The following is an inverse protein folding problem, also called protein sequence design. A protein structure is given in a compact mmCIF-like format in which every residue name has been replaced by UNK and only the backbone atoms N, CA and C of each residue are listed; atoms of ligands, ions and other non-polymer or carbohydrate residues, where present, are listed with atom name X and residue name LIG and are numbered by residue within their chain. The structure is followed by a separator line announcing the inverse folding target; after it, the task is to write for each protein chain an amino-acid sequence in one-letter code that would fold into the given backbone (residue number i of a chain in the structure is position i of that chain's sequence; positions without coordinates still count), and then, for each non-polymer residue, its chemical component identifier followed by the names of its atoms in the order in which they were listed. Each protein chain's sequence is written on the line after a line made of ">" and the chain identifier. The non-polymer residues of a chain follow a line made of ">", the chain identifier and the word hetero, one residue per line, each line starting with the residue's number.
data_IF_939043431329
#
_entry.id   IF_939043431329
#
_cell.length_a   1.000
_cell.length_b   1.000
_cell.length_c   1.000
_cell.angle_alpha   90.00
_cell.angle_beta   90.00
_cell.angle_gamma   90.00
#
_symmetry.space_group_name_H-M   'P 1'
#
loop_
_entity.id
_entity.type
_entity.pdbx_description
1 polymer ?
#
# COMPACT_ATOMS: atom_id res chain seq x y z
N UNK A 1 25.54 8.80 10.75
CA UNK A 1 24.40 8.62 9.44
C UNK A 1 23.26 7.77 10.37
N UNK A 2 23.02 7.21 10.94
CA UNK A 2 22.57 6.19 11.51
C UNK A 2 20.67 6.45 11.70
N UNK A 3 20.63 7.80 12.70
CA UNK A 3 19.28 8.01 12.63
C UNK A 3 18.42 7.97 11.60
N UNK A 4 18.64 7.98 10.14
CA UNK A 4 16.79 7.78 9.46
C UNK A 4 16.70 6.27 9.36
N UNK A 5 17.74 5.59 9.65
CA UNK A 5 17.83 4.04 9.20
C UNK A 5 17.04 3.49 10.73
N UNK A 6 17.33 4.04 11.86
CA UNK A 6 16.58 4.31 13.36
C UNK A 6 15.67 4.51 13.17
N UNK A 7 15.27 5.86 12.89
CA UNK A 7 13.61 6.21 12.52
C UNK A 7 12.77 5.03 11.79
N UNK A 8 13.26 4.75 10.92
CA UNK A 8 12.43 3.94 9.48
C UNK A 8 12.29 2.48 10.56
N UNK A 9 13.30 1.58 11.07
CA UNK A 9 13.19 0.50 11.58
C UNK A 9 11.57 0.33 12.31
N UNK A 10 11.78 1.41 12.93
CA UNK A 10 10.29 1.81 14.17
C UNK A 10 9.01 2.14 13.43
N UNK A 11 9.09 2.24 11.58
CA UNK A 11 7.88 3.05 11.21
C UNK A 11 7.64 2.01 10.30
N UNK A 12 8.36 1.65 9.55
CA UNK A 12 8.12 0.84 7.84
C UNK A 12 7.96 -0.87 8.46
N UNK A 13 6.88 -1.49 7.68
CA UNK A 13 6.73 -2.72 7.71
C UNK A 13 8.15 -3.14 7.31
N UNK A 14 8.18 -4.70 7.92
CA UNK A 14 10.01 -5.27 7.44
C UNK A 14 10.19 -5.12 6.21
N UNK A 15 9.41 -5.39 5.44
CA UNK A 15 9.83 -5.48 3.87
C UNK A 15 10.05 -3.84 3.49
N UNK A 16 9.29 -2.62 3.60
CA UNK A 16 9.55 -1.79 3.28
C UNK A 16 10.83 -1.35 3.97
N UNK A 17 11.06 -1.62 5.36
CA UNK A 17 12.40 -1.22 5.49
C UNK A 17 13.52 -2.07 4.83
N UNK A 18 13.53 -3.34 4.28
CA UNK A 18 14.74 -3.63 4.00
C UNK A 18 14.72 -2.95 2.10
N UNK A 19 13.70 -2.89 1.75
CA UNK A 19 13.69 -1.86 0.50
C UNK A 19 14.28 -0.53 0.59
N UNK A 20 14.52 0.43 1.74
CA UNK A 20 14.89 1.28 2.33
C UNK A 20 16.39 1.14 2.79
N UNK A 21 16.98 -0.17 3.17
CA UNK A 21 17.45 -0.41 3.52
C UNK A 21 18.75 0.03 2.27
N UNK A 22 18.48 -1.06 1.63
CA UNK A 22 19.27 -1.32 0.31
C UNK A 22 19.44 -0.28 -0.16
N UNK A 23 18.58 0.65 -0.54
CA UNK A 23 18.62 1.77 -1.09
C UNK A 23 19.82 3.01 -0.38
N UNK A 24 19.83 2.64 1.56
CA UNK A 24 20.67 3.51 1.74
C UNK A 24 22.14 2.82 1.48
N UNK A 25 22.40 1.81 1.47
CA UNK A 25 23.32 1.25 0.91
C UNK A 25 24.06 1.47 -0.36
N UNK A 26 23.01 1.94 -1.74
CA UNK A 26 23.12 1.66 -2.71
C UNK A 26 23.54 3.12 -2.87
N UNK A 27 22.76 4.40 -2.44
CA UNK A 27 23.39 5.66 -2.06
C UNK A 27 24.59 5.71 -1.79
N UNK A 28 25.41 5.19 -1.19
CA UNK A 28 27.16 5.24 -0.94
C UNK A 28 27.72 5.86 -2.07
N UNK A 29 27.17 4.64 -3.16
CA UNK A 29 27.98 4.64 -5.01
C UNK A 29 27.88 5.68 -5.67
N UNK A 30 26.77 7.35 -4.95
CA UNK A 30 26.52 8.09 -5.76
C UNK A 30 27.37 9.25 -5.29
N UNK A 31 27.32 10.52 -5.61
CA UNK A 31 27.49 11.97 -5.26
C UNK A 31 26.83 12.66 -6.13
N UNK A 32 26.02 13.96 -5.23
CA UNK A 32 25.20 14.92 -5.11
C UNK A 32 26.05 16.11 -5.35
N UNK A 33 25.53 16.55 -6.48
CA UNK A 33 26.10 17.81 -6.77
C UNK A 33 25.06 19.18 -7.20
N UNK A 34 25.27 20.28 -6.97
CA UNK A 34 24.35 21.39 -6.85
C UNK A 34 24.57 21.45 -8.52
N UNK A 35 23.19 21.55 -9.46
CA UNK A 35 23.15 22.34 -10.86
C UNK A 35 22.91 24.00 -10.82
N UNK A 36 21.40 24.15 -10.21
CA UNK A 36 20.85 25.23 -10.41
C UNK A 36 20.08 25.67 -9.18
N UNK A 37 20.11 26.77 -9.11
CA UNK A 37 19.07 27.68 -7.67
C UNK A 37 18.81 28.50 -8.23
N UNK A 38 17.14 28.47 -7.90
CA UNK A 38 16.74 29.60 -8.27
C UNK A 38 15.97 29.93 -6.90
N UNK A 39 14.90 31.03 -7.05
CA UNK A 39 14.36 31.26 -5.38
C UNK A 39 13.47 30.61 -5.15
N UNK A 40 12.70 29.62 -5.96
CA UNK A 40 11.72 28.51 -5.61
C UNK A 40 12.11 27.28 -5.56
N UNK A 41 13.31 26.68 -6.54
CA UNK A 41 13.98 25.36 -5.81
C UNK A 41 15.02 25.00 -6.42
N UNK A 42 15.56 24.18 -6.11
CA UNK A 42 17.26 24.03 -6.08
C UNK A 42 17.14 22.83 -6.39
N UNK A 43 18.06 23.02 -7.91
CA UNK A 43 18.42 21.64 -8.40
C UNK A 43 19.60 20.89 -8.56
N UNK A 44 19.73 19.42 -8.02
CA UNK A 44 20.89 18.88 -7.74
C UNK A 44 20.77 17.74 -9.01
N UNK A 45 22.33 17.41 -9.17
CA UNK A 45 22.18 16.04 -10.60
C UNK A 45 23.15 14.68 -9.15
N UNK A 46 22.49 13.70 -9.77
CA UNK A 46 22.72 12.27 -8.75
C UNK A 46 23.71 11.88 -9.34
N UNK A 47 24.73 11.40 -9.46
CA UNK A 47 25.71 10.62 -10.33
C UNK A 47 26.20 9.48 -9.75
N UNK A 48 26.35 8.35 -10.43
CA UNK A 48 27.47 7.25 -9.75
C UNK A 48 28.56 7.31 -9.73
N UNK A 49 29.52 7.12 -8.87
CA UNK A 49 30.84 7.35 -9.05
C UNK A 49 31.60 6.06 -8.91
N UNK A 50 31.62 6.24 -10.77
CA UNK A 50 32.84 4.73 -11.30
C UNK A 50 33.63 5.55 -12.27
N UNK A 51 34.97 5.00 -11.64
CA UNK A 51 36.20 4.72 -12.52
C UNK A 51 35.75 4.01 -13.92
N UNK A 52 34.96 4.63 -14.81
CA UNK A 52 34.87 3.86 -16.13
C UNK A 52 33.28 4.07 -17.12
N UNK A 53 34.02 4.33 -18.42
CA UNK A 53 33.04 5.17 -19.69
C UNK A 53 31.98 4.73 -19.44
N UNK A 54 31.07 3.85 -18.59
CA UNK A 54 29.43 3.37 -18.41
C UNK A 54 28.75 5.04 -17.88
N UNK A 55 28.24 5.54 -18.79
CA UNK A 55 27.36 6.36 -18.44
C UNK A 55 26.06 5.95 -17.74
N UNK A 56 25.97 6.40 -16.91
CA UNK A 56 24.85 5.57 -15.53
C UNK A 56 24.28 7.20 -15.43
N UNK A 57 22.74 6.37 -16.13
CA UNK A 57 21.73 7.33 -16.05
C UNK A 57 22.06 8.74 -15.12
N UNK A 58 22.32 9.85 -15.10
CA UNK A 58 22.03 10.77 -13.76
C UNK A 58 20.62 11.26 -13.64
N UNK A 59 20.53 11.20 -11.99
CA UNK A 59 19.07 11.31 -11.69
C UNK A 59 19.40 12.72 -10.81
N UNK A 60 17.78 13.57 -11.43
CA UNK A 60 17.67 15.19 -11.01
C UNK A 60 17.11 14.43 -9.32
N UNK A 61 17.22 15.59 -9.14
CA UNK A 61 16.98 15.59 -7.36
C UNK A 61 16.54 17.42 -7.09
N UNK A 62 15.33 17.30 -6.72
CA UNK A 62 14.72 18.95 -7.45
C UNK A 62 13.95 19.40 -5.73
N UNK A 63 15.03 20.26 -4.70
CA UNK A 63 14.46 20.55 -3.82
C UNK A 63 13.33 21.47 -3.74
N UNK A 64 12.32 21.84 -3.72
CA UNK A 64 11.19 22.89 -3.56
C UNK A 64 11.87 23.44 -1.87
N UNK A 65 11.89 24.78 -2.38
CA UNK A 65 12.63 25.85 -0.91
C UNK A 65 10.87 25.97 0.13
N UNK A 66 9.73 26.32 -0.57
CA UNK A 66 9.11 26.63 0.19
C UNK A 66 8.51 26.03 1.15
N UNK A 67 8.18 24.35 0.56
CA UNK A 67 7.37 23.33 1.03
C UNK A 67 8.03 22.44 1.85
N UNK A 68 9.65 23.05 1.96
CA UNK A 68 11.20 22.03 2.39
C UNK A 68 10.51 20.50 1.86
N UNK A 69 10.33 20.37 0.66
CA UNK A 69 10.18 19.11 -0.35
C UNK A 69 11.17 18.66 -0.76
N UNK A 70 11.18 17.34 -1.40
CA UNK A 70 12.37 16.83 -2.10
C UNK A 70 11.52 16.02 -3.16
N UNK A 71 11.61 16.46 -4.33
CA UNK A 71 11.15 15.36 -5.56
C UNK A 71 12.42 14.39 -6.04
N UNK A 72 12.57 13.55 -6.74
CA UNK A 72 13.42 12.86 -7.76
C UNK A 72 12.63 12.25 -8.64
N UNK A 73 13.42 12.67 -9.83
CA UNK A 73 12.68 12.35 -11.09
C UNK A 73 12.79 10.81 -11.51
N UNK A 74 13.27 10.18 -10.95
CA UNK A 74 13.32 8.48 -10.75
C UNK A 74 11.88 7.68 -10.46
N UNK A 75 11.26 8.71 -9.70
CA UNK A 75 9.63 8.38 -9.29
C UNK A 75 9.32 7.14 -8.08
N UNK A 76 10.37 6.67 -7.41
CA UNK A 76 10.73 5.47 -6.63
C UNK A 76 9.96 5.60 -5.62
N UNK A 77 9.98 7.32 -5.18
CA UNK A 77 9.08 7.39 -3.73
C UNK A 77 7.56 7.55 -4.31
N UNK A 78 7.34 7.94 -5.89
CA UNK A 78 5.94 8.25 -5.91
C UNK A 78 5.12 6.28 -6.21
N UNK A 79 5.88 5.68 -6.93
CA UNK A 79 5.51 4.63 -7.13
C UNK A 79 5.30 3.43 -5.81
N UNK A 80 6.78 3.31 -5.38
CA UNK A 80 6.65 2.10 -4.35
C UNK A 80 6.56 2.98 -2.41
N UNK A 81 7.01 4.15 -2.83
CA UNK A 81 6.44 5.17 -1.59
C UNK A 81 7.66 5.08 -0.73
N UNK A 82 8.80 4.36 -0.80
CA UNK A 82 10.33 4.51 -0.05
C UNK A 82 11.17 5.53 -1.07
N UNK A 83 11.94 6.41 -0.17
CA UNK A 83 13.00 7.09 -0.38
C UNK A 83 13.88 5.97 -1.64
N UNK A 84 14.02 6.65 -2.31
CA UNK A 84 14.94 6.01 -3.42
C UNK A 84 16.54 6.57 -2.86
N UNK A 85 17.46 5.78 -3.45
CA UNK A 85 19.00 6.23 -3.07
C UNK A 85 19.61 7.35 -3.56
N UNK A 86 18.90 8.13 -4.69
CA UNK A 86 19.15 9.01 -5.53
C UNK A 86 18.92 10.07 -4.02
N UNK A 87 17.52 10.09 -3.71
CA UNK A 87 17.02 11.47 -2.20
C UNK A 87 17.44 10.65 -1.04
N UNK A 88 17.79 9.54 -1.05
CA UNK A 88 19.25 9.53 0.63
C UNK A 88 20.22 10.11 0.14
N UNK A 89 20.82 9.99 -0.95
CA UNK A 89 22.61 10.82 -1.27
C UNK A 89 22.22 12.25 -1.28
N UNK A 90 21.05 12.96 -1.48
CA UNK A 90 20.68 13.70 -1.13
C UNK A 90 20.69 14.56 0.39
N UNK A 91 19.95 13.54 1.34
CA UNK A 91 19.47 13.86 2.15
C UNK A 91 20.72 13.71 3.13
N UNK A 92 21.41 12.67 2.88
CA UNK A 92 22.96 12.60 3.49
C UNK A 92 23.66 13.75 3.21
N UNK A 93 23.49 14.81 1.68
CA UNK A 93 24.66 15.78 1.85
C UNK A 93 24.15 16.66 2.46
N UNK A 94 22.89 17.09 3.13
CA UNK A 94 22.10 18.22 3.27
C UNK A 94 21.99 17.75 4.90
N UNK A 95 23.04 16.59 5.97
CA UNK A 95 23.02 16.03 6.73
C UNK A 95 21.22 15.90 7.94
N UNK A 96 20.85 15.99 6.89
CA UNK A 96 19.21 15.36 7.14
C UNK A 96 19.65 14.07 8.12
N UNK A 97 19.12 13.99 9.68
CA UNK A 97 18.89 12.87 10.55
C UNK A 97 17.99 12.17 10.53
N UNK A 98 16.58 12.76 10.31
CA UNK A 98 15.32 12.40 10.52
C UNK A 98 14.61 12.59 9.60
N UNK A 99 13.69 11.75 8.72
CA UNK A 99 12.69 12.45 7.22
C UNK A 99 11.31 12.56 8.09
N UNK A 100 10.91 13.79 7.52
CA UNK A 100 9.74 14.23 7.83
C UNK A 100 8.59 13.43 7.46
N UNK A 101 7.19 13.89 8.15
CA UNK A 101 6.15 12.70 7.84
C UNK A 101 5.76 12.40 6.61
N UNK A 102 6.01 14.07 6.04
CA UNK A 102 5.94 14.13 4.41
C UNK A 102 6.82 13.05 3.36
N UNK A 103 7.34 12.29 4.16
CA UNK A 103 8.32 10.95 3.30
C UNK A 103 7.74 9.45 3.82
N UNK A 104 6.61 9.44 4.70
CA UNK A 104 5.98 8.49 5.23
C UNK A 104 4.98 8.24 5.01
N UNK A 105 4.89 7.33 4.13
CA UNK A 105 3.25 6.90 3.87
C UNK A 105 2.60 6.12 4.38
N UNK A 106 1.32 6.27 5.18
CA UNK A 106 0.55 5.36 6.08
C UNK A 106 0.28 4.13 5.21
N UNK A 107 0.16 3.82 4.11
CA UNK A 107 0.19 2.78 3.84
C UNK A 107 1.30 1.60 3.54
N UNK A 108 2.49 1.58 4.10
CA UNK A 108 3.48 1.28 4.04
C UNK A 108 4.30 1.13 5.56
N UNK A 109 3.60 1.66 6.63
CA UNK A 109 3.90 1.95 7.91
C UNK A 109 3.27 0.87 8.85
N UNK A 110 4.31 0.01 9.94
CA UNK A 110 3.70 -0.86 10.76
C UNK A 110 2.13 -0.44 11.03
N UNK A 111 1.59 0.66 11.33
CA UNK A 111 0.44 0.93 11.41
C UNK A 111 -0.37 1.58 10.91
N UNK A 112 -0.33 0.63 9.41
CA UNK A 112 -1.58 1.13 8.68
C UNK A 112 -2.73 -0.21 8.59
N UNK A 113 -2.36 -0.98 9.63
CA UNK A 113 -3.92 -1.17 9.90
C UNK A 113 -4.36 -0.80 11.02
N UNK A 114 -3.92 -0.05 11.71
CA UNK A 114 -4.38 0.34 12.99
C UNK A 114 -5.10 1.89 13.22
N UNK A 115 -5.25 2.31 12.10
CA UNK A 115 -6.41 2.76 11.51
C UNK A 115 -7.67 1.88 11.80
N UNK A 116 -7.46 0.85 11.88
CA UNK A 116 -9.01 -0.19 12.02
C UNK A 116 -8.81 -1.08 13.24
N UNK A 117 -7.99 -0.74 14.23
CA UNK A 117 -8.31 -1.06 15.67
C UNK A 117 -8.25 -0.01 16.65
N UNK A 118 -9.62 0.70 17.12
CA UNK A 118 -9.62 1.18 17.97
C UNK A 118 -8.63 0.11 19.39
N UNK A 119 -7.43 0.83 20.02
CA UNK A 119 -7.16 0.57 21.41
C UNK A 119 -6.81 -0.43 21.88
N UNK A 120 -5.53 -0.65 22.14
CA UNK A 120 -4.97 -0.67 23.15
C UNK A 120 -3.35 0.13 23.29
N UNK A 121 -3.06 1.10 23.96
CA UNK A 121 -1.62 1.47 24.86
C UNK A 121 -1.04 2.44 23.89
N UNK A 122 -1.02 3.60 24.14
CA UNK A 122 -0.14 4.70 24.46
C UNK A 122 0.50 4.58 23.27
N UNK A 123 0.35 6.29 22.35
CA UNK A 123 1.33 7.13 22.27
C UNK A 123 0.23 8.31 21.42
N UNK A 124 -0.50 9.66 22.57
CA UNK A 124 -1.15 10.30 21.64
C UNK A 124 -0.06 11.01 20.44
N UNK A 125 -0.78 11.42 19.25
CA UNK A 125 -0.55 12.40 18.27
C UNK A 125 -2.13 12.71 17.56
N UNK A 126 -2.60 13.77 18.24
CA UNK A 126 -4.05 14.28 17.66
C UNK A 126 -4.03 14.46 16.31
N UNK A 127 -4.48 13.96 15.40
CA UNK A 127 -5.14 14.60 14.26
C UNK A 127 -6.85 14.12 14.19
N UNK A 128 -7.57 14.93 14.47
CA UNK A 128 -9.13 14.61 13.81
C UNK A 128 -9.96 13.79 12.77
N UNK A 129 -10.55 13.26 13.84
CA UNK A 129 -12.34 12.78 12.72
C UNK A 129 -12.02 12.59 11.18
N UNK A 130 -12.03 11.15 10.78
CA UNK A 130 -12.30 11.57 9.45
C UNK A 130 -12.40 9.41 9.69
N UNK A 131 -12.36 9.42 10.40
CA UNK A 131 -12.71 7.40 10.70
C UNK A 131 -13.86 6.91 9.37
N UNK A 132 -13.31 6.44 8.32
CA UNK A 132 -14.72 6.20 7.63
C UNK A 132 -15.59 5.10 7.97
N UNK A 133 -16.29 4.75 7.74
CA UNK A 133 -17.34 3.48 7.85
C UNK A 133 -17.25 2.73 7.16
N UNK A 134 -16.32 1.97 6.76
CA UNK A 134 -16.11 1.12 5.64
C UNK A 134 -16.33 0.08 6.64
N UNK A 135 -17.21 -0.71 5.48
CA UNK A 135 -17.79 -2.12 5.38
C UNK A 135 -16.01 -3.06 5.80
N UNK A 136 -15.40 -2.78 5.26
CA UNK A 136 -14.08 -3.48 5.47
C UNK A 136 -13.39 -2.90 7.12
N UNK A 137 -13.34 -1.98 7.05
CA UNK A 137 -13.31 -1.75 8.67
C UNK A 137 -14.08 -2.49 9.92
N UNK A 138 -15.61 -2.40 9.51
CA UNK A 138 -16.31 -2.87 10.60
C UNK A 138 -16.02 -4.54 10.37
N UNK A 139 -15.47 -5.42 9.57
CA UNK A 139 -15.14 -6.41 9.05
C UNK A 139 -14.33 -6.99 9.85
N UNK A 140 -12.76 -6.25 9.58
CA UNK A 140 -11.73 -6.16 10.33
C UNK A 140 -12.28 -5.95 12.29
N UNK A 141 -12.40 -5.10 12.59
CA UNK A 141 -12.40 -5.18 13.66
C UNK A 141 -13.59 -6.50 14.77
N UNK A 142 -14.56 -6.63 13.96
CA UNK A 142 -15.22 -7.79 14.50
C UNK A 142 -14.74 -8.97 14.06
N UNK A 143 -14.28 -9.56 13.14
CA UNK A 143 -13.06 -10.92 13.35
C UNK A 143 -12.08 -10.72 14.34
N UNK A 144 -11.21 -9.65 14.55
CA UNK A 144 -10.31 -9.60 15.41
C UNK A 144 -10.39 -10.13 16.68
N UNK A 145 -12.09 -9.56 16.79
CA UNK A 145 -12.38 -9.28 18.45
C UNK A 145 -13.01 -11.12 18.41
N UNK A 146 -13.34 -11.45 17.47
CA UNK A 146 -14.06 -13.09 17.23
C UNK A 146 -12.77 -13.89 17.49
N UNK A 147 -11.41 -13.59 16.78
CA UNK A 147 -10.45 -14.29 16.92
C UNK A 147 -9.93 -14.28 18.38
N UNK A 148 -9.86 -13.81 19.15
CA UNK A 148 -10.13 -13.31 20.54
C UNK A 148 -10.43 -14.38 21.38
N UNK A 149 -11.72 -14.04 21.22
CA UNK A 149 -12.91 -15.08 21.63
C UNK A 149 -12.40 -16.38 21.47
N UNK A 150 -12.13 -16.81 20.40
CA UNK A 150 -12.04 -18.47 19.40
C UNK A 150 -10.81 -19.04 20.29
N UNK A 151 -9.59 -17.96 20.45
CA UNK A 151 -8.68 -18.75 21.09
C UNK A 151 -8.78 -18.79 22.51
N UNK A 152 -9.64 -18.19 23.06
CA UNK A 152 -9.58 -18.80 24.27
C UNK A 152 -10.65 -19.72 24.72
N UNK A 153 -11.86 -19.73 23.98
CA UNK A 153 -12.61 -20.53 24.00
C UNK A 153 -12.16 -22.31 23.43
N UNK A 154 -11.31 -22.51 22.50
CA UNK A 154 -10.68 -23.57 21.82
C UNK A 154 -9.91 -24.21 22.92
N UNK A 155 -9.54 -23.81 24.16
CA UNK A 155 -8.42 -24.59 25.31
C UNK A 155 -9.08 -25.49 26.02
N UNK A 156 -10.62 -25.35 25.99
CA UNK A 156 -11.68 -26.94 26.40
C UNK A 156 -12.97 -27.07 25.68
N UNK A 157 -13.22 -28.46 25.24
CA UNK A 157 -14.50 -28.69 24.92
C UNK A 157 -15.63 -27.86 24.75
N UNK A 158 -15.97 -27.74 26.74
CA UNK A 158 -16.90 -26.91 27.24
C UNK A 158 -17.04 -25.70 26.81
N UNK A 159 -15.91 -25.13 26.94
CA UNK A 159 -16.06 -23.57 26.37
C UNK A 159 -16.41 -23.09 24.97
N UNK A 160 -15.68 -24.21 24.55
CA UNK A 160 -15.53 -24.77 22.79
C UNK A 160 -17.31 -24.78 22.10
N UNK A 161 -18.19 -25.38 22.93
CA UNK A 161 -19.69 -25.52 22.79
C UNK A 161 -20.29 -24.79 23.09
N UNK A 162 -20.05 -23.90 24.30
CA UNK A 162 -21.09 -22.85 24.55
C UNK A 162 -20.72 -21.66 23.51
N UNK A 163 -19.51 -21.34 23.03
CA UNK A 163 -19.07 -20.33 22.05
C UNK A 163 -19.59 -20.91 20.53
N UNK A 164 -19.79 -21.74 20.35
CA UNK A 164 -20.38 -22.03 19.09
C UNK A 164 -22.30 -22.20 19.48
N UNK A 165 -22.52 -22.59 20.62
CA UNK A 165 -23.90 -22.09 20.55
C UNK A 165 -24.35 -20.62 20.69
N UNK A 166 -23.33 -19.73 21.56
CA UNK A 166 -23.72 -18.31 21.61
C UNK A 166 -23.76 -18.07 20.26
N UNK A 167 -22.63 -18.10 18.90
CA UNK A 167 -22.19 -17.83 17.93
C UNK A 167 -23.73 -17.72 17.43
N UNK A 168 -24.29 -18.90 17.36
CA UNK A 168 -25.55 -18.97 16.61
C UNK A 168 -26.86 -18.37 17.06
N UNK A 169 -26.81 -17.95 18.25
CA UNK A 169 -27.96 -17.17 18.91
C UNK A 169 -27.79 -15.43 18.29
N UNK A 170 -25.99 -14.90 18.43
CA UNK A 170 -25.91 -13.96 18.14
C UNK A 170 -25.93 -13.52 16.49
N UNK A 171 -25.84 -14.96 15.87
CA UNK A 171 -26.17 -14.91 14.11
C UNK A 171 -27.32 -14.09 13.82
N UNK A 172 -28.84 -15.25 15.08
CA UNK A 172 -29.87 -14.72 14.59
C UNK A 172 -30.58 -13.81 14.93
N UNK A 173 -29.95 -12.95 16.36
CA UNK A 173 -30.04 -11.38 16.69
C UNK A 173 -29.59 -10.37 15.84
N UNK A 174 -28.57 -10.79 15.13
CA UNK A 174 -27.76 -9.94 14.52
C UNK A 174 -28.74 -9.62 13.07
N UNK A 175 -29.33 -11.08 12.43
CA UNK A 175 -30.14 -10.86 11.17
C UNK A 175 -31.38 -10.07 12.18
N UNK A 176 -32.05 -9.92 12.93
CA UNK A 176 -33.22 -9.67 13.13
C UNK A 176 -33.08 -8.06 13.47
N UNK A 177 -32.01 -7.16 13.84
CA UNK A 177 -31.54 -6.06 13.78
C UNK A 177 -32.22 -5.35 12.38
N UNK A 178 -31.78 -6.18 11.35
CA UNK A 178 -31.70 -5.61 9.61
C UNK A 178 -33.53 -5.37 9.31
N UNK A 179 -34.41 -6.04 10.15
CA UNK A 179 -35.76 -5.82 9.97
C UNK A 179 -36.47 -4.60 10.29
N UNK A 180 -36.09 -4.34 11.77
CA UNK A 180 -36.40 -3.52 12.47
C UNK A 180 -35.88 -1.93 12.26
N UNK A 181 -35.17 -1.49 10.91
CA UNK A 181 -34.17 -0.46 10.62
C UNK A 181 -35.02 0.62 9.60
N UNK A 182 -36.07 -0.04 8.75
CA UNK A 182 -36.06 0.33 7.06
C UNK A 182 -37.63 0.70 7.17
N UNK A 183 -38.60 1.63 7.97
CA UNK A 183 -39.43 2.35 7.06
C UNK A 183 -39.34 2.99 5.42
N UNK A 184 -38.85 1.76 4.35
CA UNK A 184 -38.65 2.74 3.09
C UNK A 184 -38.05 1.51 2.25
N UNK A 185 -39.72 0.97 2.06
CA UNK A 185 -39.32 -0.32 1.12
C UNK A 185 -39.93 0.24 -0.36
N UNK A 186 -38.89 0.05 -1.12
CA UNK A 186 -39.20 -0.28 -2.77
C UNK A 186 -39.77 -1.81 -2.85
N UNK A 187 -40.82 -1.95 -3.26
CA UNK A 187 -41.70 -3.57 -3.52
C UNK A 187 -40.51 -3.89 -4.06
N UNK A 188 -39.91 -5.15 -3.73
CA UNK A 188 -39.73 -6.46 -4.93
C UNK A 188 -40.74 -6.98 -4.83
N UNK A 189 -41.52 -6.97 -6.11
CA UNK A 189 -42.82 -8.00 -5.86
C UNK A 189 -42.37 -9.43 -6.49
N UNK A 190 -42.24 -10.29 -5.45
CA UNK A 190 -42.11 -11.67 -6.64
C UNK A 190 -42.98 -11.62 -7.66
N UNK A 191 -42.08 -11.75 -8.77
CA UNK A 191 -42.78 -12.46 -9.96
C UNK A 191 -42.11 -13.42 -10.24
N UNK A 192 -42.28 -14.76 -9.96
CA UNK A 192 -41.79 -15.89 -10.68
C UNK A 192 -42.87 -15.60 -12.41
N UNK A 193 -41.19 -16.14 -12.61
CA UNK A 193 -41.63 -16.22 -14.19
C UNK A 193 -40.26 -16.92 -14.63
N UNK A 194 -39.74 -17.97 -15.19
CA UNK A 194 -38.94 -18.35 -15.87
C UNK A 194 -38.23 -17.78 -17.11
N UNK A 195 -37.47 -17.30 -16.96
CA UNK A 195 -37.17 -16.74 -18.22
C UNK A 195 -35.21 -17.37 -18.42
N UNK A 196 -34.81 -18.79 -19.11
CA UNK A 196 -33.09 -18.87 -19.16
C UNK A 196 -32.82 -17.50 -19.86
N UNK A 197 -32.11 -16.52 -19.45
CA UNK A 197 -31.43 -15.56 -19.86
C UNK A 197 -30.12 -16.66 -19.52
N UNK A 198 -29.74 -16.79 -21.34
CA UNK A 198 -28.33 -17.44 -22.01
C UNK A 198 -27.56 -16.40 -21.80
N UNK A 199 -26.64 -16.44 -20.97
CA UNK A 199 -25.36 -15.10 -20.83
C UNK A 199 -24.55 -15.92 -21.93
N UNK A 200 -24.66 -15.36 -23.19
CA UNK A 200 -23.61 -15.50 -23.82
C UNK A 200 -22.29 -14.64 -23.50
N UNK A 201 -20.88 -15.50 -23.77
CA UNK A 201 -19.36 -14.57 -23.38
C UNK A 201 -19.67 -13.33 -24.44
N UNK A 202 -19.12 -12.31 -23.46
CA UNK A 202 -18.60 -10.69 -24.67
C UNK A 202 -17.88 -11.22 -25.64
N UNK A 203 -17.96 -10.82 -26.65
CA UNK A 203 -17.44 -10.78 -28.23
C UNK A 203 -15.88 -10.92 -27.91
N UNK A 204 -15.22 -11.23 -28.12
CA UNK A 204 -13.98 -11.58 -28.29
C UNK A 204 -13.04 -10.03 -28.82
N UNK A 205 -12.66 -9.19 -28.09
CA UNK A 205 -12.29 -7.75 -28.59
C UNK A 205 -10.73 -8.45 -29.15
N UNK A 206 -10.20 -7.99 -30.18
CA UNK A 206 -8.45 -8.11 -29.97
C UNK A 206 -8.15 -6.76 -29.15
N UNK A 207 -7.60 -6.93 -28.28
CA UNK A 207 -6.55 -6.13 -27.87
C UNK A 207 -5.88 -5.20 -29.04
N UNK A 208 -5.48 -4.08 -29.00
CA UNK A 208 -4.56 -3.16 -29.24
C UNK A 208 -3.16 -3.81 -29.37
N UNK A 209 -2.59 -4.28 -29.30
CA UNK A 209 -1.58 -4.40 -29.41
C UNK A 209 -0.73 -5.59 -29.53
N UNK A 210 -1.79 -6.81 -29.62
CA UNK A 210 -0.73 -8.46 -30.61
C UNK A 210 -0.26 -8.14 -31.53
N UNK A 211 0.99 -7.79 -32.03
CA UNK A 211 1.48 -8.19 -33.53
C UNK A 211 1.25 -9.20 -33.87
N UNK A 212 1.09 -9.66 -34.88
CA UNK A 212 1.15 -11.03 -35.55
C UNK A 212 2.25 -11.57 -34.92
N UNK A 213 2.26 -13.24 -34.42
CA UNK A 213 3.96 -13.80 -34.03
C UNK A 213 4.12 -14.42 -35.42
N UNK A 214 5.53 -13.78 -35.58
CA UNK A 214 6.46 -14.37 -36.81
C UNK A 214 6.77 -15.93 -36.90
N UNK A 215 5.84 -16.56 -37.16
CA UNK A 215 5.77 -17.57 -37.90
C UNK A 215 7.44 -17.84 -38.64
N UNK A 216 8.30 -19.03 -37.89
CA UNK A 216 9.60 -19.36 -38.73
C UNK A 216 9.14 -19.97 -39.62
N UNK A 217 9.78 -20.49 -40.78
CA UNK A 217 10.22 -21.01 -41.87
C UNK A 217 9.72 -22.51 -42.01
N UNK A 218 9.83 -22.98 -40.77
CA UNK A 218 9.80 -24.53 -40.84
C UNK A 218 8.36 -24.92 -40.04
N UNK A 219 6.83 -23.70 -39.89
CA UNK A 219 6.01 -23.90 -39.69
C UNK A 219 5.12 -23.76 -40.32
N UNK A 220 5.46 -23.30 -41.98
CA UNK A 220 4.41 -23.37 -43.14
C UNK A 220 3.82 -24.15 -43.71
N UNK A 221 5.03 -25.37 -43.42
CA UNK A 221 4.89 -26.46 -44.27
C UNK A 221 3.90 -27.62 -43.78
N UNK A 222 3.08 -27.22 -42.94
CA UNK A 222 2.11 -28.59 -42.54
C UNK A 222 0.77 -27.86 -42.22
N UNK A 223 0.10 -27.89 -43.22
CA UNK A 223 -1.48 -27.64 -43.76
C UNK A 223 -1.81 -28.40 -45.53
N UNK A 224 -2.28 -29.90 -45.39
CA UNK A 224 -2.70 -30.27 -46.27
C UNK A 224 -4.04 -30.61 -46.07
#
# INVERSE_FOLDING_TARGET
>A
MVMMEEQMVRIYTKKIFLLFQKEIGESNKYICTKKISCNATKTYIVQRFESGRNFHRQCEVTYYVQTDYVSCNCRTFDFHGYQCRHMVCFFKKKQVLLLHEKYILHRWTKNAKVGTSLGDSDISFGVEDGTDKSLMGRHGLLAHKAAMLVDVASLTDARSTYLLGEFENLTLRVQEIDIHGNNGIPNYSSKSRESQQFIEDPSEVRAKGCGKRLKSSKESHFKM
#
